data_IF_024148178800
#
_entry.id   IF_024148178800
#
_cell.length_a   1.000
_cell.length_b   1.000
_cell.length_c   1.000
_cell.angle_alpha   90.00
_cell.angle_beta   90.00
_cell.angle_gamma   90.00
#
_symmetry.space_group_name_H-M   'P 1'
#
loop_
_entity.id
_entity.type
_entity.pdbx_description
1 polymer ?
#
# COMPACT_ATOMS: atom_id res chain seq x y z
N UNK A 1 7.60 0.17 -7.88
CA UNK A 1 5.99 -0.38 -7.22
C UNK A 1 5.68 -1.59 -6.58
N UNK A 2 6.06 -3.00 -7.61
CA UNK A 2 5.44 -4.14 -7.35
C UNK A 2 6.91 -4.72 -6.63
N UNK A 3 7.94 -4.69 -6.77
CA UNK A 3 8.73 -5.19 -5.99
C UNK A 3 8.96 -4.51 -3.88
N UNK A 4 8.56 -3.47 -4.26
CA UNK A 4 8.35 -2.78 -2.86
C UNK A 4 7.01 -3.35 -2.47
N UNK A 5 5.82 -3.19 -3.46
CA UNK A 5 4.51 -4.11 -2.47
C UNK A 5 4.75 -5.52 -1.98
N UNK A 6 6.13 -6.42 -3.12
CA UNK A 6 6.13 -7.65 -1.93
C UNK A 6 7.07 -7.44 -0.84
N UNK A 7 7.95 -6.87 -0.61
CA UNK A 7 8.11 -6.76 0.21
C UNK A 7 7.39 -6.25 1.60
N UNK A 8 6.36 -5.63 1.26
CA UNK A 8 5.53 -5.10 2.33
C UNK A 8 4.83 -5.94 2.36
N UNK A 9 4.71 -6.94 1.76
CA UNK A 9 3.36 -8.11 1.89
C UNK A 9 4.08 -9.24 2.69
N UNK A 10 5.17 -9.57 2.09
CA UNK A 10 5.82 -10.10 3.26
C UNK A 10 6.01 -10.19 4.96
N UNK A 11 6.46 -8.33 4.77
CA UNK A 11 6.64 -8.34 6.06
C UNK A 11 5.32 -8.12 7.47
N UNK A 12 4.03 -8.00 6.52
CA UNK A 12 2.68 -7.53 6.72
C UNK A 12 1.95 -8.95 7.11
N UNK A 13 0.70 -8.82 7.73
CA UNK A 13 -0.67 -9.74 8.23
C UNK A 13 -1.49 -9.21 6.65
N UNK A 14 -1.64 -7.60 6.69
CA UNK A 14 -2.72 -7.24 5.86
C UNK A 14 -1.57 -5.67 5.19
N UNK A 15 -2.75 -6.12 4.32
CA UNK A 15 -1.84 -4.67 3.03
C UNK A 15 -2.90 -4.28 2.01
N UNK A 16 -3.41 -3.16 2.60
CA UNK A 16 -3.98 -2.59 1.50
C UNK A 16 -3.87 -1.58 0.85
N UNK A 17 -3.96 -1.28 -0.60
CA UNK A 17 -4.22 -0.15 -1.61
C UNK A 17 -4.78 1.02 -1.75
N UNK A 18 -4.42 1.85 -1.00
CA UNK A 18 -6.15 3.31 -1.37
C UNK A 18 -5.58 4.31 -2.07
N UNK A 19 -6.69 5.01 -2.67
CA UNK A 19 -6.57 6.15 -3.18
C UNK A 19 -6.97 7.01 -2.31
N UNK A 20 -6.33 8.14 -1.91
CA UNK A 20 -6.93 9.52 -1.04
C UNK A 20 -8.20 10.00 -2.08
N UNK A 21 -8.92 10.52 -0.83
CA UNK A 21 -10.19 11.49 -1.33
C UNK A 21 -9.82 12.78 -2.09
N UNK A 22 -8.82 13.15 -1.76
CA UNK A 22 -7.61 14.47 -1.82
C UNK A 22 -7.08 14.04 -3.16
N UNK A 23 -6.93 13.00 -3.57
CA UNK A 23 -6.06 12.89 -5.40
C UNK A 23 -7.24 12.81 -5.98
N UNK A 24 -6.73 13.59 -6.73
CA UNK A 24 -7.79 13.79 -8.14
C UNK A 24 -7.99 12.99 -9.00
N UNK A 25 -9.09 12.45 -10.14
CA UNK A 25 -8.95 11.24 -10.98
C UNK A 25 -7.95 11.02 -11.42
N UNK A 26 -7.07 11.68 -12.40
CA UNK A 26 -6.28 11.39 -12.82
C UNK A 26 -4.70 11.20 -12.24
N UNK A 27 -4.85 11.43 -11.06
CA UNK A 27 -3.69 11.34 -10.27
C UNK A 27 -3.09 9.43 -10.42
N UNK A 28 -2.07 9.62 -10.60
CA UNK A 28 -1.64 7.80 -10.50
C UNK A 28 -1.00 7.57 -8.93
N UNK A 29 -1.64 8.30 -7.94
CA UNK A 29 -0.72 7.79 -6.61
C UNK A 29 -1.53 7.56 -5.73
N UNK A 30 -1.17 6.40 -5.06
CA UNK A 30 -2.34 5.11 -4.12
C UNK A 30 -0.94 5.65 -2.68
N UNK A 31 -1.72 4.84 -1.61
CA UNK A 31 -1.41 5.24 -0.15
C UNK A 31 -1.32 3.46 0.08
N UNK A 32 -0.10 3.18 0.62
CA UNK A 32 -0.07 1.45 0.36
C UNK A 32 -0.63 1.28 2.06
N UNK A 33 -1.21 0.98 2.92
CA UNK A 33 -1.81 0.34 4.66
C UNK A 33 -1.54 -0.62 4.81
N UNK A 34 -0.25 -0.95 5.63
CA UNK A 34 -0.02 -2.33 6.31
C UNK A 34 -0.21 -2.40 7.43
N UNK A 35 -0.54 -3.30 7.92
CA UNK A 35 -0.90 -3.93 9.78
C UNK A 35 -0.69 -5.00 9.56
N UNK A 36 -0.50 -5.17 11.27
CA UNK A 36 0.56 -6.29 11.85
C UNK A 36 1.66 -6.96 11.17
N UNK A 37 2.37 -6.38 11.76
CA UNK A 37 3.89 -6.68 11.27
C UNK A 37 4.14 -7.56 11.59
N UNK A 38 5.12 -8.66 10.77
CA UNK A 38 5.46 -9.69 11.24
C UNK A 38 6.97 -9.63 11.10
N UNK A 39 7.53 -10.02 12.79
CA UNK A 39 9.25 -10.27 12.59
C UNK A 39 9.67 -11.49 11.87
#
# INVERSE_FOLDING_TARGET
FDQYLQDVRNSFKAVKIRKPDASRARSREVYIVATGYKL
#
